data_IF_810369917042
#
_entry.id   IF_810369917042
#
_cell.length_a   1.000
_cell.length_b   1.000
_cell.length_c   1.000
_cell.angle_alpha   90.00
_cell.angle_beta   90.00
_cell.angle_gamma   90.00
#
_symmetry.space_group_name_H-M   'P 1'
#
loop_
_entity.id
_entity.type
_entity.pdbx_description
1 polymer ?
#
# COMPACT_ATOMS: atom_id res chain seq x y z
N UNK A 1 -8.32 21.30 23.41
CA UNK A 1 -7.07 21.59 22.30
C UNK A 1 -8.08 21.59 21.15
N UNK A 2 -6.83 23.01 20.39
CA UNK A 2 -7.75 22.39 19.07
C UNK A 2 -7.10 21.28 18.32
N UNK A 3 -7.85 20.70 17.41
CA UNK A 3 -7.23 19.88 16.23
C UNK A 3 -6.94 20.89 14.84
N UNK A 4 -6.08 20.43 15.10
CA UNK A 4 -4.66 20.97 13.84
C UNK A 4 -4.01 20.48 13.73
N UNK A 5 -2.83 19.84 12.54
CA UNK A 5 -2.20 19.10 12.40
C UNK A 5 -1.05 20.13 11.30
N UNK A 6 0.39 19.45 11.34
CA UNK A 6 1.39 20.47 10.57
C UNK A 6 0.80 19.92 8.87
N UNK A 7 0.37 18.97 8.81
CA UNK A 7 0.17 18.25 6.97
C UNK A 7 -1.20 17.66 7.43
N UNK A 8 -1.98 17.61 6.54
CA UNK A 8 -3.10 16.44 6.64
C UNK A 8 -3.15 16.01 5.10
N UNK A 9 -2.80 14.88 4.70
CA UNK A 9 -2.86 13.79 3.17
C UNK A 9 -3.91 13.64 3.70
N UNK A 10 -5.05 13.67 2.58
CA UNK A 10 -6.55 12.78 2.22
C UNK A 10 -6.59 12.30 0.95
N UNK A 11 -7.18 10.65 1.02
CA UNK A 11 -7.16 9.98 0.25
C UNK A 11 -8.66 9.11 -0.07
N UNK A 12 -9.32 9.47 -1.23
CA UNK A 12 -10.80 9.28 -1.68
C UNK A 12 -10.93 8.14 -2.44
N UNK A 13 -11.55 7.20 -2.08
CA UNK A 13 -11.63 5.88 -2.97
C UNK A 13 -12.79 6.26 -3.73
N UNK A 14 -12.87 6.90 -4.61
CA UNK A 14 -13.67 7.50 -5.98
C UNK A 14 -14.11 6.32 -6.37
N UNK A 15 -13.20 5.07 -6.65
CA UNK A 15 -13.87 4.07 -8.02
C UNK A 15 -13.29 2.61 -7.82
N UNK A 16 -12.54 2.46 -6.79
CA UNK A 16 -12.09 1.71 -6.54
C UNK A 16 -10.54 0.86 -7.19
N UNK A 17 -10.76 -0.68 -7.45
CA UNK A 17 -9.43 -1.08 -8.01
C UNK A 17 -10.21 -2.30 -9.03
N UNK A 18 -9.84 -2.27 -10.33
CA UNK A 18 -10.08 -3.73 -11.35
C UNK A 18 -9.62 -4.52 -10.89
N UNK A 19 -8.75 -4.92 -10.01
CA UNK A 19 -7.73 -5.93 -9.62
C UNK A 19 -8.57 -6.58 -8.46
N UNK A 20 -8.51 -7.83 -7.82
CA UNK A 20 -9.21 -8.66 -6.81
C UNK A 20 -7.57 -9.32 -6.07
N UNK A 21 -6.68 -8.56 -6.18
CA UNK A 21 -5.19 -8.79 -5.86
C UNK A 21 -5.49 -9.94 -4.26
N UNK A 22 -4.76 -11.21 -4.58
CA UNK A 22 -5.07 -11.76 -3.44
C UNK A 22 -3.98 -11.33 -2.17
N UNK A 23 -2.96 -9.96 -2.73
CA UNK A 23 -1.79 -9.81 -1.74
C UNK A 23 -2.07 -8.13 -0.98
N UNK A 24 -3.51 -7.94 -1.61
CA UNK A 24 -3.90 -6.37 -1.43
C UNK A 24 -3.83 -6.12 0.26
N UNK A 25 -2.83 -5.40 1.05
CA UNK A 25 -2.67 -5.18 2.09
C UNK A 25 -3.79 -3.95 2.84
N UNK A 26 -4.22 -3.28 1.51
CA UNK A 26 -5.56 -2.16 2.06
C UNK A 26 -6.92 -3.44 2.53
N UNK A 27 -7.08 -4.82 1.65
CA UNK A 27 -8.08 -5.44 2.07
C UNK A 27 -9.13 -5.14 0.52
N UNK A 28 -9.98 -6.31 0.07
CA UNK A 28 -11.26 -5.73 -0.84
C UNK A 28 -11.97 -5.12 -0.22
N UNK A 29 -12.57 -4.04 -0.35
CA UNK A 29 -14.05 -3.09 -0.96
C UNK A 29 -14.74 -3.37 -2.43
N UNK A 30 -16.06 -3.28 -2.37
CA UNK A 30 -16.93 -2.68 -3.44
C UNK A 30 -16.11 -0.96 -4.25
N UNK A 31 -16.46 -1.38 -5.61
CA UNK A 31 -16.40 -0.71 -5.98
C UNK A 31 -17.50 1.15 -5.62
N UNK A 32 -16.46 2.18 -5.71
CA UNK A 32 -17.51 3.16 -5.20
C UNK A 32 -17.65 3.98 -7.06
N UNK A 33 -18.66 5.06 -6.96
CA UNK A 33 -18.85 5.60 -8.57
C UNK A 33 -19.04 7.38 -8.09
N UNK A 34 -18.19 7.68 -7.02
CA UNK A 34 -18.32 9.09 -6.07
C UNK A 34 -17.96 9.95 -7.75
N UNK A 35 -18.60 11.41 -7.07
CA UNK A 35 -18.11 12.28 -8.18
C UNK A 35 -17.49 13.51 -7.78
N UNK A 36 -17.06 14.24 -8.24
CA UNK A 36 -16.15 15.26 -8.25
C UNK A 36 -16.44 16.14 -7.45
N UNK A 37 -17.91 16.55 -6.86
CA UNK A 37 -18.50 17.25 -5.85
C UNK A 37 -18.10 16.59 -4.35
N UNK A 38 -17.90 15.14 -4.50
CA UNK A 38 -17.52 14.73 -3.36
C UNK A 38 -16.23 14.56 -2.91
N UNK A 39 -14.95 14.80 -4.05
CA UNK A 39 -13.85 15.09 -3.30
C UNK A 39 -13.68 16.59 -3.06
N UNK A 40 -14.48 17.56 -3.79
CA UNK A 40 -14.59 18.91 -2.91
C UNK A 40 -15.11 18.87 -2.00
N UNK A 41 -16.05 18.26 -1.51
CA UNK A 41 -16.78 18.17 -0.21
C UNK A 41 -15.64 17.77 0.71
N UNK A 42 -14.53 16.73 0.54
CA UNK A 42 -13.38 16.19 1.01
C UNK A 42 -12.58 17.33 1.47
N UNK A 43 -12.23 17.86 0.34
CA UNK A 43 -11.24 18.64 0.71
C UNK A 43 -11.23 19.99 1.75
N UNK A 44 -12.74 20.33 1.44
CA UNK A 44 -13.65 21.70 2.18
C UNK A 44 -13.42 21.04 3.59
N UNK A 45 -13.90 19.38 3.55
CA UNK A 45 -13.85 19.44 5.29
C UNK A 45 -12.68 19.51 5.97
N UNK A 46 -11.48 18.82 5.30
CA UNK A 46 -9.96 18.84 6.10
C UNK A 46 -9.18 20.53 6.05
N UNK A 47 -9.60 20.99 4.79
CA UNK A 47 -9.30 22.61 4.60
C UNK A 47 -8.83 23.51 6.24
N UNK A 48 -10.09 23.66 7.14
CA UNK A 48 -9.78 24.23 8.51
C UNK A 48 -8.99 23.80 9.54
N UNK A 49 -8.36 22.77 9.06
CA UNK A 49 -7.33 21.63 10.48
C UNK A 49 -5.79 21.82 9.56
N UNK A 50 -5.69 22.40 8.49
CA UNK A 50 -4.21 22.46 8.35
C UNK A 50 -3.97 23.48 7.60
N UNK A 51 -2.86 24.08 7.33
CA UNK A 51 -1.96 25.02 6.21
C UNK A 51 -1.34 24.43 4.85
N UNK A 52 -1.07 22.65 5.42
CA UNK A 52 -0.44 21.95 4.21
C UNK A 52 -1.50 20.97 4.02
N UNK A 53 -2.55 20.73 2.90
CA UNK A 53 -3.52 19.81 2.45
C UNK A 53 -3.01 19.08 1.60
N UNK A 54 -2.68 17.59 1.22
CA UNK A 54 -2.69 17.40 0.00
C UNK A 54 -4.11 16.13 -0.21
N UNK A 55 -4.68 16.53 -1.34
CA UNK A 55 -5.62 15.42 -1.59
C UNK A 55 -5.34 14.68 -2.97
N UNK A 56 -5.61 13.33 -2.66
CA UNK A 56 -6.05 12.59 -4.03
C UNK A 56 -7.12 11.83 -3.96
N UNK A 57 -7.43 11.57 -5.02
CA UNK A 57 -9.11 10.76 -5.41
C UNK A 57 -8.87 9.12 -5.65
N UNK A 58 -7.86 8.85 -5.31
CA UNK A 58 -7.41 7.61 -4.95
C UNK A 58 -6.37 6.68 -3.67
N UNK A 59 -6.97 5.90 -3.48
CA UNK A 59 -5.88 4.91 -2.64
C UNK A 59 -5.61 3.48 -2.90
N UNK A 60 -6.24 2.88 -3.77
CA UNK A 60 -6.39 1.32 -4.14
C UNK A 60 -6.09 1.34 -5.31
N UNK A 61 -7.01 1.88 -6.72
CA UNK A 61 -6.09 1.94 -7.72
C UNK A 61 -6.04 3.65 -8.36
N UNK A 62 -4.74 3.50 -8.79
CA UNK A 62 -4.42 5.59 -9.22
C UNK A 62 -4.82 5.53 -10.66
N UNK A 63 -5.93 6.61 -10.74
CA UNK A 63 -6.16 6.68 -12.05
C UNK A 63 -7.14 5.72 -12.91
N UNK A 64 -8.42 5.19 -12.14
CA UNK A 64 -9.22 4.14 -12.56
C UNK A 64 -10.10 4.81 -13.09
N UNK A 65 -11.11 5.84 -12.78
CA UNK A 65 -11.86 6.68 -13.48
C UNK A 65 -10.81 6.95 -14.87
N UNK A 66 -11.82 7.62 -16.29
CA UNK A 66 -11.65 7.53 -17.09
C UNK A 66 -11.57 9.66 -17.20
N UNK A 67 -11.74 9.97 -16.29
CA UNK A 67 -11.40 11.38 -16.06
C UNK A 67 -10.60 12.24 -15.53
N UNK A 68 -8.97 10.74 -15.44
CA UNK A 68 -7.86 11.08 -14.42
C UNK A 68 -7.33 12.20 -14.63
N UNK A 69 -7.64 12.50 -15.60
CA UNK A 69 -6.22 14.29 -16.04
C UNK A 69 -7.26 15.01 -15.27
N UNK A 70 -8.56 15.35 -15.26
CA UNK A 70 -9.42 16.51 -14.93
C UNK A 70 -9.39 15.55 -13.49
N UNK A 71 -8.92 14.69 -13.07
CA UNK A 71 -8.91 14.31 -11.24
C UNK A 71 -7.89 15.10 -11.28
N UNK A 72 -6.63 14.65 -11.51
CA UNK A 72 -5.25 15.14 -11.00
C UNK A 72 -5.39 16.98 -11.01
N UNK A 73 -5.46 17.71 -11.99
CA UNK A 73 -5.73 19.37 -11.66
C UNK A 73 -6.58 19.51 -10.75
N UNK A 74 -7.47 18.82 -10.51
CA UNK A 74 -8.36 19.23 -9.34
C UNK A 74 -7.85 18.37 -8.04
N UNK A 75 -6.98 17.40 -7.87
CA UNK A 75 -5.98 17.01 -6.80
C UNK A 75 -5.24 18.08 -6.27
N UNK A 76 -4.70 18.57 -7.19
CA UNK A 76 -3.58 20.07 -7.71
C UNK A 76 -4.47 21.20 -6.79
N UNK A 77 -5.18 21.28 -7.71
CA UNK A 77 -6.15 22.98 -7.25
C UNK A 77 -6.62 22.40 -5.56
N UNK A 78 -7.02 21.53 -5.36
CA UNK A 78 -7.57 21.25 -3.53
C UNK A 78 -6.69 21.64 -2.89
N UNK A 79 -5.20 20.97 -3.36
CA UNK A 79 -4.21 20.88 -2.09
C UNK A 79 -3.39 22.15 -2.48
N UNK A 80 -3.24 22.70 -0.92
CA UNK A 80 -2.67 24.08 -0.13
C UNK A 80 -1.71 24.00 0.29
N UNK A 81 -0.37 24.84 -0.26
CA UNK A 81 0.78 24.46 0.23
C UNK A 81 1.97 23.60 0.31
N UNK A 82 1.50 22.35 -1.16
CA UNK A 82 1.65 21.54 -0.90
C UNK A 82 1.11 20.83 -2.46
N UNK A 83 1.91 19.93 -2.99
CA UNK A 83 1.56 18.99 -4.29
C UNK A 83 1.89 17.55 -4.31
N UNK A 84 0.34 16.98 -4.49
CA UNK A 84 0.06 15.63 -5.14
C UNK A 84 1.57 15.16 -5.82
N UNK A 85 1.91 13.70 -5.25
CA UNK A 85 2.98 13.34 -6.53
C UNK A 85 2.62 11.93 -6.98
N UNK A 86 3.18 11.46 -8.20
CA UNK A 86 2.90 10.23 -8.41
C UNK A 86 4.43 9.60 -8.19
N UNK A 87 4.05 8.49 -6.67
CA UNK A 87 5.12 8.18 -6.35
C UNK A 87 5.43 6.61 -6.99
N UNK A 88 5.92 6.63 -8.25
CA UNK A 88 5.95 5.53 -9.46
C UNK A 88 4.68 4.52 -9.38
N UNK A 89 3.45 5.03 -8.68
CA UNK A 89 2.34 4.40 -8.94
C UNK A 89 1.61 4.91 -9.94
N UNK A 90 1.04 3.81 -11.07
CA UNK A 90 0.49 3.87 -11.89
C UNK A 90 -0.52 2.40 -12.28
N UNK A 91 -1.64 2.92 -12.77
CA UNK A 91 -2.42 1.72 -13.16
C UNK A 91 -1.91 1.12 -14.45
N UNK A 92 -1.73 -0.12 -14.25
CA UNK A 92 -0.93 -1.29 -15.48
C UNK A 92 -2.30 -1.48 -16.21
N UNK A 93 -3.30 -2.03 -15.56
CA UNK A 93 -4.69 -2.10 -16.29
C UNK A 93 -5.03 -0.87 -17.34
N UNK A 94 -4.90 0.81 -16.92
CA UNK A 94 -5.21 1.48 -17.70
C UNK A 94 -3.52 2.02 -18.91
N UNK A 95 -2.12 1.72 -18.39
CA UNK A 95 -1.35 1.41 -19.40
C UNK A 95 -1.68 0.84 -20.44
N UNK A 96 -2.39 -0.49 -20.77
CA UNK A 96 -2.73 -1.37 -21.42
C UNK A 96 -3.96 -0.74 -22.52
N UNK A 97 -4.84 -0.49 -21.71
CA UNK A 97 -5.80 0.50 -22.98
C UNK A 97 -6.03 1.56 -23.03
N UNK A 98 -5.38 3.07 -22.85
CA UNK A 98 -5.00 4.12 -23.23
C UNK A 98 -3.73 4.37 -23.20
N UNK A 99 -3.67 4.60 -24.66
CA UNK A 99 -2.32 4.98 -25.10
C UNK A 99 -1.78 6.33 -25.08
N UNK A 100 -2.85 7.69 -24.59
CA UNK A 100 -2.82 9.07 -24.14
C UNK A 100 -2.10 9.14 -22.55
N UNK A 101 -2.35 7.15 -21.84
CA UNK A 101 -2.31 7.72 -20.28
C UNK A 101 -0.69 7.85 -20.05
N UNK A 102 0.05 7.12 -21.05
CA UNK A 102 1.47 6.93 -20.70
C UNK A 102 1.91 8.45 -20.93
N UNK A 103 2.01 8.69 -21.80
CA UNK A 103 2.42 9.81 -22.36
C UNK A 103 1.72 11.30 -21.35
N UNK A 104 0.51 11.48 -20.65
CA UNK A 104 0.16 12.46 -20.06
C UNK A 104 1.04 12.06 -18.71
N UNK A 105 1.34 10.84 -17.90
CA UNK A 105 1.91 10.00 -16.80
C UNK A 105 3.80 11.04 -17.08
N UNK A 106 4.15 10.80 -17.95
CA UNK A 106 5.07 11.13 -18.73
C UNK A 106 5.30 13.01 -18.24
N UNK A 107 4.49 13.49 -18.87
CA UNK A 107 4.58 14.98 -18.94
C UNK A 107 4.66 15.76 -17.67
N UNK A 108 3.33 15.38 -16.74
CA UNK A 108 3.21 15.28 -15.32
C UNK A 108 4.63 15.19 -14.40
N UNK A 109 5.63 14.17 -15.21
CA UNK A 109 7.01 14.14 -14.11
C UNK A 109 7.36 12.56 -13.93
N UNK A 110 6.19 11.88 -14.07
CA UNK A 110 6.83 10.57 -13.75
C UNK A 110 7.72 9.36 -14.30
N UNK A 111 8.48 8.98 -13.87
CA UNK A 111 10.06 8.89 -14.24
C UNK A 111 10.06 7.04 -14.30
N UNK A 112 9.75 6.47 -13.21
CA UNK A 112 9.57 5.18 -12.45
C UNK A 112 8.26 4.79 -12.58
N UNK A 113 7.87 3.76 -12.91
CA UNK A 113 6.67 2.77 -12.50
C UNK A 113 7.00 1.48 -11.88
N UNK A 114 5.90 0.68 -11.06
CA UNK A 114 6.34 -0.08 -10.63
C UNK A 114 4.92 -1.06 -10.84
N UNK A 115 5.66 -2.16 -11.24
CA UNK A 115 4.96 -3.46 -11.89
C UNK A 115 4.91 -4.58 -10.82
N UNK A 116 3.98 -5.02 -10.01
CA UNK A 116 4.09 -6.39 -9.60
C UNK A 116 3.84 -7.96 -9.72
N UNK A 117 4.70 -8.14 -9.89
CA UNK A 117 5.03 -9.87 -10.85
C UNK A 117 4.57 -11.38 -9.03
N UNK A 118 4.29 -11.87 -9.14
CA UNK A 118 3.67 -13.47 -7.99
C UNK A 118 4.74 -14.71 -8.89
N UNK A 119 5.21 -14.46 -9.95
CA UNK A 119 5.59 -15.37 -10.76
C UNK A 119 5.47 -15.20 -11.71
N UNK A 120 5.31 -16.09 -12.60
CA UNK A 120 5.20 -16.02 -14.35
C UNK A 120 3.77 -16.40 -14.54
N UNK A 121 2.80 -16.24 -15.28
CA UNK A 121 1.78 -16.66 -16.38
C UNK A 121 0.71 -16.67 -15.23
N UNK A 122 0.66 -17.98 -14.56
CA UNK A 122 -0.53 -18.71 -14.02
C UNK A 122 -0.25 -18.18 -12.46
N UNK A 123 1.25 -17.91 -11.76
CA UNK A 123 0.89 -17.57 -10.40
C UNK A 123 0.43 -15.64 -10.70
N UNK A 124 1.03 -14.74 -11.32
CA UNK A 124 0.77 -13.65 -11.45
C UNK A 124 -0.87 -13.46 -12.08
N UNK A 125 -1.20 -14.36 -12.86
CA UNK A 125 -3.29 -14.23 -12.66
C UNK A 125 -3.38 -14.11 -11.63
N UNK A 126 -2.95 -15.94 -10.69
CA UNK A 126 -3.93 -16.00 -10.02
C UNK A 126 -3.73 -15.07 -8.50
N UNK A 127 -2.80 -14.09 -8.23
CA UNK A 127 -2.64 -13.20 -7.10
C UNK A 127 -3.13 -11.94 -7.64
N UNK A 128 -3.13 -11.72 -8.64
CA UNK A 128 -3.92 -10.61 -9.37
C UNK A 128 -5.56 -10.78 -9.07
N UNK A 129 -5.89 -11.75 -9.55
CA UNK A 129 -7.33 -12.36 -9.45
C UNK A 129 -7.55 -12.55 -11.09
N UNK A 130 -7.41 -11.98 -12.06
CA UNK A 130 -7.63 -11.81 -13.06
C UNK A 130 -6.71 -12.53 -14.04
N UNK A 131 -7.51 -13.48 -14.94
CA UNK A 131 -6.49 -13.76 -16.47
C UNK A 131 -6.21 -13.39 -17.36
N UNK A 132 -4.79 -13.04 -17.96
CA UNK A 132 -3.94 -12.39 -19.01
C UNK A 132 -3.08 -11.19 -18.19
N UNK A 133 -3.59 -11.07 -17.05
CA UNK A 133 -2.78 -9.82 -15.66
C UNK A 133 -1.31 -9.78 -16.03
N UNK A 134 -0.22 -11.27 -16.55
CA UNK A 134 1.09 -11.32 -16.18
C UNK A 134 1.16 -10.64 -17.83
N UNK A 135 0.52 -10.98 -18.59
CA UNK A 135 0.80 -10.41 -20.10
C UNK A 135 0.38 -9.40 -20.38
N UNK A 136 -0.41 -8.16 -19.30
CA UNK A 136 -0.46 -7.18 -19.43
C UNK A 136 0.40 -6.26 -18.66
N UNK A 137 1.32 -6.73 -17.52
CA UNK A 137 2.40 -6.29 -17.03
C UNK A 137 3.61 -6.10 -18.07
N UNK A 138 3.96 -7.67 -18.88
CA UNK A 138 4.93 -7.43 -19.77
C UNK A 138 4.76 -6.75 -20.81
N UNK A 139 3.42 -6.47 -21.01
CA UNK A 139 2.85 -5.40 -22.16
C UNK A 139 3.38 -3.83 -21.57
N UNK A 140 2.52 -4.14 -20.38
CA UNK A 140 3.22 -2.24 -19.58
C UNK A 140 4.77 -2.23 -19.29
N UNK A 141 5.34 -2.98 -19.37
CA UNK A 141 6.65 -2.74 -19.09
C UNK A 141 7.43 -2.22 -20.53
N UNK A 142 7.05 -2.95 -21.90
CA UNK A 142 7.12 -2.21 -23.18
C UNK A 142 6.86 -0.85 -23.13
N UNK A 143 5.61 -0.36 -22.90
CA UNK A 143 4.73 0.44 -22.86
C UNK A 143 5.38 1.43 -22.25
N UNK A 144 5.80 1.59 -21.08
CA UNK A 144 6.81 2.48 -20.33
C UNK A 144 7.90 2.78 -21.03
N UNK A 145 8.77 1.84 -21.46
CA UNK A 145 9.87 1.90 -22.17
C UNK A 145 9.89 2.89 -23.65
N UNK A 146 8.87 2.38 -24.08
CA UNK A 146 8.69 3.22 -25.69
C UNK A 146 8.12 4.95 -25.38
N UNK A 147 7.70 5.22 -23.57
CA UNK A 147 7.71 6.23 -23.77
C UNK A 147 8.51 6.92 -22.42
N UNK A 148 10.24 6.33 -22.25
CA UNK A 148 10.87 7.08 -21.36
C UNK A 148 10.61 6.20 -19.91
N UNK A 149 9.73 6.26 -19.56
CA UNK A 149 9.63 5.77 -17.85
C UNK A 149 9.83 4.15 -17.70
N UNK A 150 10.91 4.26 -16.69
CA UNK A 150 11.79 2.86 -16.28
C UNK A 150 10.73 1.64 -15.58
N UNK A 151 10.57 1.14 -16.14
CA UNK A 151 9.96 -0.34 -15.06
C UNK A 151 10.77 -0.37 -13.85
N UNK A 152 9.90 -0.29 -13.07
CA UNK A 152 10.25 -1.03 -11.55
C UNK A 152 9.71 -2.24 -10.53
N UNK A 153 10.41 -3.21 -11.43
CA UNK A 153 9.57 -4.83 -11.39
C UNK A 153 9.64 -5.16 -9.70
N UNK A 154 8.48 -5.35 -8.84
CA UNK A 154 8.45 -5.64 -7.63
C UNK A 154 8.33 -7.38 -7.81
N UNK A 155 8.75 -8.10 -7.09
CA UNK A 155 8.04 -9.51 -6.81
C UNK A 155 7.62 -9.85 -5.69
N UNK A 156 6.75 -10.17 -5.55
CA UNK A 156 6.00 -10.75 -4.34
C UNK A 156 6.29 -12.13 -3.36
N UNK A 157 6.58 -12.63 -2.52
CA UNK A 157 7.01 -13.84 -2.11
C UNK A 157 6.63 -14.71 -1.54
N UNK A 158 5.86 -15.77 -1.77
CA UNK A 158 5.85 -16.51 -0.70
C UNK A 158 5.94 -18.29 -0.95
N UNK A 159 5.57 -19.09 -0.18
CA UNK A 159 5.96 -20.79 -0.07
C UNK A 159 5.04 -21.33 -1.55
N UNK A 160 4.37 -20.27 -1.74
CA UNK A 160 3.27 -21.21 -3.49
C UNK A 160 4.11 -20.54 -4.38
N UNK A 161 5.00 -19.40 -4.48
CA UNK A 161 5.42 -18.86 -5.90
C UNK A 161 6.94 -19.34 -5.75
N UNK A 162 7.60 -19.26 -4.53
CA UNK A 162 9.00 -19.32 -5.00
C UNK A 162 9.77 -19.97 -5.44
N UNK A 163 9.34 -20.92 -6.38
CA UNK A 163 9.89 -21.87 -7.29
C UNK A 163 10.26 -20.83 -8.93
N UNK A 164 9.77 -19.95 -8.88
CA UNK A 164 8.97 -19.29 -9.94
C UNK A 164 10.03 -18.04 -9.92
N UNK A 165 10.40 -17.20 -8.82
CA UNK A 165 10.86 -16.30 -8.29
C UNK A 165 12.65 -16.11 -9.32
N UNK A 166 13.48 -17.15 -9.56
CA UNK A 166 14.52 -16.51 -10.50
C UNK A 166 13.58 -16.97 -11.81
N UNK A 167 12.92 -17.57 -12.28
CA UNK A 167 12.91 -17.53 -13.49
C UNK A 167 11.89 -15.95 -14.12
N UNK A 168 11.50 -15.36 -13.26
CA UNK A 168 11.18 -13.78 -13.48
C UNK A 168 12.25 -12.67 -13.13
N UNK A 169 13.63 -12.88 -12.59
CA UNK A 169 14.53 -12.45 -12.86
C UNK A 169 15.07 -12.91 -14.11
N UNK A 170 15.13 -13.97 -14.66
CA UNK A 170 15.80 -14.20 -15.85
C UNK A 170 14.96 -13.56 -16.58
N UNK A 171 13.75 -13.15 -16.52
CA UNK A 171 12.93 -13.10 -17.74
C UNK A 171 13.53 -11.42 -17.93
N UNK A 172 13.70 -10.54 -16.80
CA UNK A 172 13.84 -9.02 -16.78
C UNK A 172 15.60 -9.20 -17.61
N UNK A 173 16.24 -10.28 -17.52
CA UNK A 173 17.61 -10.41 -18.02
C UNK A 173 17.13 -10.42 -19.74
N UNK A 174 16.47 -11.48 -19.86
CA UNK A 174 16.19 -11.67 -21.50
C UNK A 174 15.46 -10.67 -22.37
N UNK A 175 14.30 -9.94 -21.29
CA UNK A 175 14.17 -8.41 -21.72
C UNK A 175 15.03 -7.16 -22.04
N UNK A 176 16.55 -7.55 -21.67
CA UNK A 176 17.28 -6.69 -21.61
C UNK A 176 17.06 -5.28 -20.60
N UNK A 177 15.89 -5.40 -19.84
CA UNK A 177 15.75 -4.28 -18.90
C UNK A 177 16.73 -3.05 -18.37
N UNK A 178 17.76 -3.67 -17.77
CA UNK A 178 18.83 -2.67 -17.43
C UNK A 178 19.38 -2.06 -18.31
N UNK A 179 19.67 -2.62 -19.61
CA UNK A 179 20.35 -2.05 -20.84
C UNK A 179 19.63 -1.00 -21.21
N UNK A 180 18.20 -1.59 -21.32
CA UNK A 180 17.16 -0.88 -22.25
C UNK A 180 16.64 0.30 -21.07
N UNK A 181 16.65 0.96 -19.46
CA UNK A 181 16.41 1.79 -19.13
C UNK A 181 18.18 2.52 -18.84
N UNK A 182 18.84 1.89 -18.98
CA UNK A 182 20.19 3.06 -19.30
C UNK A 182 19.82 3.95 -20.36
N UNK A 183 19.51 3.47 -21.73
CA UNK A 183 18.96 4.10 -23.18
C UNK A 183 18.18 5.31 -22.57
N UNK A 184 17.49 5.27 -21.53
CA UNK A 184 16.32 6.38 -21.39
C UNK A 184 16.84 7.04 -20.08
N UNK A 185 18.14 7.29 -19.92
CA UNK A 185 18.59 7.95 -19.11
C UNK A 185 18.49 7.86 -17.84
N UNK A 186 17.79 6.17 -17.39
CA UNK A 186 17.41 5.43 -16.45
C UNK A 186 17.92 4.23 -15.54
N UNK A 187 17.67 4.04 -14.75
CA UNK A 187 18.36 2.47 -13.90
C UNK A 187 16.65 1.73 -13.46
N UNK A 188 16.71 0.36 -14.05
CA UNK A 188 16.09 -0.60 -13.71
C UNK A 188 16.10 -0.93 -12.77
N UNK A 189 15.63 -1.49 -11.67
CA UNK A 189 15.25 -2.08 -10.13
C UNK A 189 14.21 -3.18 -10.12
N UNK A 190 14.84 -4.04 -9.86
CA UNK A 190 13.95 -5.14 -9.46
C UNK A 190 14.41 -5.41 -7.72
N UNK A 191 13.03 -5.84 -6.57
CA UNK A 191 13.19 -6.11 -5.45
C UNK A 191 12.07 -6.84 -5.45
N UNK A 192 12.06 -8.19 -3.98
CA UNK A 192 11.50 -9.29 -3.57
C UNK A 192 11.29 -8.73 -2.09
N UNK A 193 9.62 -9.43 -1.80
CA UNK A 193 8.88 -8.37 -1.00
C UNK A 193 8.06 -9.44 -0.64
N UNK A 194 7.92 -9.83 0.30
CA UNK A 194 6.50 -10.63 1.17
C UNK A 194 4.84 -9.83 1.22
N UNK A 195 5.10 -8.45 1.48
CA UNK A 195 4.40 -7.30 1.68
C UNK A 195 3.93 -7.70 3.43
N UNK A 196 3.28 -6.30 3.31
CA UNK A 196 2.82 -6.30 5.00
C UNK A 196 1.71 -7.32 5.22
N UNK A 197 1.89 -8.21 6.39
CA UNK A 197 0.80 -8.80 6.72
C UNK A 197 -0.44 -8.65 7.42
N UNK A 198 -1.39 -7.73 6.22
CA UNK A 198 -2.38 -6.97 6.50
C UNK A 198 -3.43 -7.45 5.40
N UNK A 199 -4.85 -6.95 5.74
CA UNK A 199 -5.73 -6.73 4.66
C UNK A 199 -5.85 -8.73 4.27
N UNK A 200 -6.18 -8.90 2.43
CA UNK A 200 -6.01 -9.74 1.87
C UNK A 200 -4.79 -10.79 1.93
N UNK A 201 -3.37 -9.84 2.49
CA UNK A 201 -2.33 -10.33 2.55
C UNK A 201 -2.34 -11.62 4.16
N UNK A 202 -2.91 -10.90 4.81
CA UNK A 202 -2.62 -11.66 6.89
C UNK A 202 -3.45 -12.94 5.92
N UNK A 203 -4.21 -13.27 5.12
CA UNK A 203 -4.79 -14.72 4.46
C UNK A 203 -3.89 -15.44 4.03
N UNK A 204 -2.43 -15.57 3.79
CA UNK A 204 -1.36 -15.80 3.24
C UNK A 204 -0.42 -16.18 4.48
N UNK A 205 -0.57 -15.52 5.77
CA UNK A 205 0.48 -15.88 6.85
C UNK A 205 0.93 -17.50 6.65
N UNK A 206 0.08 -18.39 6.28
CA UNK A 206 0.55 -20.24 6.52
C UNK A 206 1.73 -19.97 5.71
N UNK A 207 1.73 -19.43 4.12
CA UNK A 207 2.47 -19.72 3.42
C UNK A 207 3.56 -18.71 3.10
N UNK A 208 3.73 -17.83 4.21
CA UNK A 208 5.19 -17.05 4.09
C UNK A 208 6.46 -17.60 4.30
N UNK A 209 7.19 -17.13 3.76
CA UNK A 209 8.41 -17.65 3.47
C UNK A 209 9.66 -18.04 5.49
N UNK A 210 9.67 -18.86 5.49
CA UNK A 210 10.66 -18.91 6.57
C UNK A 210 12.56 -18.62 5.86
N UNK A 211 12.92 -18.73 7.39
CA UNK A 211 14.67 -18.92 6.61
C UNK A 211 15.15 -20.18 6.07
N UNK A 212 14.57 -21.45 6.23
CA UNK A 212 14.85 -22.36 5.74
C UNK A 212 14.35 -22.34 3.97
N UNK A 213 13.68 -21.31 3.23
CA UNK A 213 13.27 -20.89 2.10
C UNK A 213 14.30 -20.23 1.49
N UNK A 214 14.92 -19.65 2.27
CA UNK A 214 16.26 -18.59 1.54
C UNK A 214 17.28 -19.34 0.73
N UNK A 215 16.86 -20.23 0.46
CA UNK A 215 18.23 -20.66 -0.58
C UNK A 215 17.81 -20.12 -1.27
N UNK A 216 16.73 -20.72 -1.78
CA UNK A 216 15.84 -20.53 -3.60
C UNK A 216 15.46 -19.51 -3.74
N UNK A 217 15.58 -17.88 -2.71
CA UNK A 217 16.57 -16.33 -3.38
C UNK A 217 17.80 -16.26 -3.25
N UNK A 218 17.64 -15.44 -4.19
CA UNK A 218 19.26 -14.93 -4.46
C UNK A 218 19.68 -13.72 -3.26
N UNK A 219 21.26 -14.12 -2.51
CA UNK A 219 21.45 -13.64 -1.72
C UNK A 219 21.34 -11.95 -0.93
N UNK A 220 21.34 -11.34 -1.80
CA UNK A 220 21.02 -9.79 -2.62
C UNK A 220 19.73 -9.15 -2.22
N UNK A 221 18.89 -10.12 -2.19
CA UNK A 221 17.57 -9.71 -1.71
C UNK A 221 17.13 -10.17 -0.44
N UNK A 222 17.91 -10.69 0.42
CA UNK A 222 17.84 -11.61 1.98
C UNK A 222 17.31 -10.46 2.70
N UNK A 223 18.10 -9.09 2.74
CA UNK A 223 17.85 -7.77 3.72
C UNK A 223 16.60 -7.28 3.83
N UNK A 224 15.74 -7.86 2.86
CA UNK A 224 14.62 -7.15 2.62
C UNK A 224 13.31 -7.98 2.87
N UNK A 225 13.57 -9.49 3.27
CA UNK A 225 12.73 -10.09 3.68
C UNK A 225 12.59 -10.34 5.03
N UNK A 226 13.21 -9.69 6.10
CA UNK A 226 12.84 -9.74 7.13
C UNK A 226 14.01 -10.85 8.40
N UNK A 227 13.80 -10.93 9.22
CA UNK A 227 13.59 -11.90 10.33
C UNK A 227 12.94 -12.72 10.98
N UNK A 228 13.53 -14.57 11.23
CA UNK A 228 12.12 -15.40 11.94
C UNK A 228 11.22 -14.25 13.08
N UNK A 229 10.00 -14.76 12.84
CA UNK A 229 8.77 -14.42 14.18
C UNK A 229 9.46 -14.93 15.23
N UNK A 230 9.85 -15.55 16.09
CA UNK A 230 10.47 -16.30 17.40
C UNK A 230 11.58 -15.77 17.42
N UNK A 231 12.39 -14.73 16.87
CA UNK A 231 13.54 -13.90 17.21
C UNK A 231 12.46 -12.58 17.70
N UNK A 232 11.77 -11.83 16.88
CA UNK A 232 11.44 -10.72 17.30
C UNK A 232 10.09 -10.99 18.44
N UNK A 233 9.30 -12.35 18.14
CA UNK A 233 8.72 -12.54 19.62
C UNK A 233 9.08 -12.46 20.92
N UNK A 234 10.65 -12.64 20.79
CA UNK A 234 11.48 -12.94 21.92
C UNK A 234 12.15 -11.63 22.69
N UNK A 235 12.35 -10.55 21.19
CA UNK A 235 12.73 -9.08 21.79
C UNK A 235 11.51 -8.62 22.57
N UNK A 236 10.35 -8.84 22.09
CA UNK A 236 8.96 -8.25 21.81
C UNK A 236 8.60 -8.48 23.53
N UNK A 237 8.74 -9.29 23.93
CA UNK A 237 8.51 -10.07 25.10
C UNK A 237 9.20 -9.28 26.56
N UNK A 238 10.35 -8.47 26.07
CA UNK A 238 11.54 -7.75 26.79
C UNK A 238 10.72 -6.70 26.93
N UNK A 239 9.95 -5.96 26.59
CA UNK A 239 9.50 -5.06 25.44
C UNK A 239 8.28 -4.42 26.48
N UNK A 240 8.50 -3.20 27.33
CA UNK A 240 7.48 -3.04 28.24
C UNK A 240 6.80 -1.42 28.19
N UNK A 241 7.10 -1.14 26.90
CA UNK A 241 6.36 0.21 26.10
C UNK A 241 5.69 -0.03 24.81
N UNK A 242 5.05 1.22 25.44
CA UNK A 242 3.78 1.21 24.12
C UNK A 242 4.08 1.89 22.50
N UNK A 243 3.30 1.82 21.70
CA UNK A 243 3.33 2.67 20.41
C UNK A 243 2.47 3.73 20.21
N UNK A 244 2.84 4.82 20.41
CA UNK A 244 1.84 6.18 20.24
C UNK A 244 2.12 5.92 18.36
N UNK A 245 0.91 5.14 17.90
CA UNK A 245 0.87 5.84 15.78
C UNK A 245 0.38 6.95 15.66
N UNK A 246 0.30 8.07 16.61
CA UNK A 246 -0.27 9.29 15.88
C UNK A 246 0.96 10.46 15.41
N UNK A 247 0.51 10.49 14.45
CA UNK A 247 1.59 11.55 13.44
C UNK A 247 1.36 12.80 13.87
N UNK A 248 1.51 14.23 13.24
CA UNK A 248 1.30 15.49 13.08
C UNK A 248 1.33 15.99 11.52
N UNK A 249 1.56 14.60 10.95
CA UNK A 249 1.40 14.94 9.24
C UNK A 249 0.35 13.68 8.90
N UNK A 250 -0.71 13.05 9.62
CA UNK A 250 -1.08 12.18 9.21
C UNK A 250 -1.75 12.05 7.86
N UNK A 251 -1.86 10.52 7.21
CA UNK A 251 -2.55 10.40 6.08
C UNK A 251 -3.70 9.71 6.40
N UNK A 252 -4.69 9.87 5.70
CA UNK A 252 -6.27 9.36 5.70
C UNK A 252 -6.45 8.88 4.85
N UNK A 253 -7.46 7.43 4.86
CA UNK A 253 -8.08 6.64 3.83
C UNK A 253 -9.39 7.01 4.09
N UNK A 254 -10.52 7.85 3.18
CA UNK A 254 -11.78 8.03 3.05
C UNK A 254 -12.82 7.20 2.29
N UNK A 255 -12.93 6.28 2.49
CA UNK A 255 -13.51 5.37 1.54
C UNK A 255 -14.74 5.61 0.93
N UNK A 256 -15.21 5.17 -0.18
CA UNK A 256 -16.38 5.31 -0.86
C UNK A 256 -17.82 5.72 -0.04
N UNK A 257 -18.03 5.46 1.27
CA UNK A 257 -19.30 5.37 2.27
C UNK A 257 -18.66 6.74 3.22
N UNK A 258 -17.25 7.22 2.92
CA UNK A 258 -16.84 8.53 3.81
C UNK A 258 -16.54 7.97 4.83
N UNK A 259 -16.37 7.05 5.44
CA UNK A 259 -15.60 6.13 6.72
C UNK A 259 -13.94 6.36 6.84
N UNK A 260 -13.64 7.04 7.48
CA UNK A 260 -12.42 7.92 7.86
C UNK A 260 -11.45 6.57 9.03
N UNK A 261 -10.13 6.72 7.73
CA UNK A 261 -9.27 5.28 8.84
C UNK A 261 -8.03 5.83 8.32
N UNK A 262 -7.17 5.71 9.62
CA UNK A 262 -5.56 6.25 9.40
C UNK A 262 -4.97 5.34 8.17
N UNK A 263 -3.67 6.03 7.59
CA UNK A 263 -2.96 5.23 6.35
C UNK A 263 -1.76 4.32 7.53
N UNK A 264 -2.05 3.30 8.25
CA UNK A 264 -1.44 2.54 8.71
C UNK A 264 -1.78 0.97 8.53
N UNK A 265 -2.80 0.70 8.22
CA UNK A 265 -3.12 -0.48 7.79
C UNK A 265 -4.03 -0.93 6.71
N UNK A 266 -4.67 -2.02 6.83
CA UNK A 266 -5.94 -2.84 6.20
C UNK A 266 -7.12 -1.68 6.81
N UNK A 267 -8.17 -1.33 5.58
CA UNK A 267 -9.31 -0.81 6.46
C UNK A 267 -9.86 -2.11 7.14
N UNK A 268 -9.87 -2.02 8.06
CA UNK A 268 -10.52 -2.46 9.31
C UNK A 268 -11.69 -1.73 11.01
N UNK A 269 -12.55 -2.38 11.52
CA UNK A 269 -13.18 -1.93 12.27
C UNK A 269 -13.00 -1.51 13.76
N UNK A 270 -11.46 -1.69 13.78
CA UNK A 270 -10.76 -1.22 14.54
C UNK A 270 -9.97 0.01 14.70
N UNK A 271 -9.41 0.20 13.46
CA UNK A 271 -9.00 1.34 12.85
C UNK A 271 -9.73 2.78 12.63
N UNK A 272 -11.03 2.16 13.03
CA UNK A 272 -12.37 3.20 11.84
C UNK A 272 -11.83 4.43 13.28
N UNK A 273 -12.03 5.77 12.33
CA UNK A 273 -12.29 6.83 13.11
C UNK A 273 -13.40 7.96 12.87
N UNK A 274 -14.67 7.42 12.21
CA UNK A 274 -15.95 7.79 12.01
C UNK A 274 -15.82 8.30 10.77
N UNK A 275 -16.66 9.30 10.19
CA UNK A 275 -17.64 8.87 8.62
C UNK A 275 -18.00 10.53 8.42
N UNK A 276 -17.09 10.86 7.48
CA UNK A 276 -17.32 12.84 7.37
C UNK A 276 -18.21 13.09 7.04
N UNK A 277 -19.67 11.96 6.40
CA UNK A 277 -20.87 12.70 6.24
C UNK A 277 -21.82 12.95 7.52
N UNK A 278 -21.31 11.35 8.64
CA UNK A 278 -22.49 11.70 9.51
C UNK A 278 -21.63 12.39 11.02
N UNK A 279 -20.86 11.80 11.11
CA UNK A 279 -19.78 12.73 12.44
C UNK A 279 -19.25 14.00 12.21
N UNK A 280 -18.75 14.12 10.99
CA UNK A 280 -18.11 15.38 10.93
C UNK A 280 -16.94 15.22 10.92
N UNK A 281 -16.14 16.26 10.25
CA UNK A 281 -14.21 16.02 10.23
C UNK A 281 -13.32 16.55 12.01
N UNK A 282 -14.37 17.48 12.47
CA UNK A 282 -13.37 17.72 13.69
C UNK A 282 -13.84 16.35 14.52
N UNK A 283 -14.99 15.62 14.15
CA UNK A 283 -15.06 14.34 15.28
C UNK A 283 -14.10 13.26 14.79
N UNK A 284 -13.58 12.68 13.19
CA UNK A 284 -12.85 12.73 13.07
C UNK A 284 -11.06 12.57 13.69
N UNK A 285 -11.50 13.54 12.85
CA UNK A 285 -9.61 13.98 13.42
C UNK A 285 -9.40 14.30 15.20
N UNK A 286 -10.56 14.56 15.81
CA UNK A 286 -10.42 14.60 17.07
C UNK A 286 -10.55 13.00 17.98
N UNK A 287 -11.19 12.02 17.30
CA UNK A 287 -10.69 10.59 17.44
C UNK A 287 -8.93 10.20 16.99
N UNK A 288 -8.87 10.63 16.02
CA UNK A 288 -7.92 10.52 15.56
C UNK A 288 -6.37 11.12 16.89
N UNK A 289 -6.41 12.42 17.19
CA UNK A 289 -5.52 12.93 17.93
C UNK A 289 -5.88 12.46 19.34
N UNK A 290 -6.71 11.73 19.80
CA UNK A 290 -6.86 11.22 21.27
C UNK A 290 -7.06 9.46 21.27
N UNK A 291 -6.42 9.19 20.31
CA UNK A 291 -6.20 7.71 20.38
C UNK A 291 -7.83 6.76 20.78
N UNK A 292 -8.72 7.22 19.97
CA UNK A 292 -9.96 6.92 20.25
C UNK A 292 -10.21 5.67 19.39
N UNK A 293 -10.14 5.13 18.19
CA UNK A 293 -9.99 3.89 17.67
C UNK A 293 -9.61 2.95 18.38
N UNK A 294 -10.20 1.59 18.13
CA UNK A 294 -9.80 0.47 19.36
C UNK A 294 -8.20 0.43 19.04
N UNK A 295 -7.60 -0.17 17.64
CA UNK A 295 -6.49 0.19 17.74
C UNK A 295 -5.35 0.73 18.05
N UNK A 296 -5.57 2.40 17.99
CA UNK A 296 -4.85 3.48 18.56
C UNK A 296 -4.99 3.49 20.46
N UNK A 297 -6.31 3.29 20.86
CA UNK A 297 -6.26 2.42 21.89
C UNK A 297 -5.26 2.12 22.54
N UNK A 298 -5.38 0.45 21.97
CA UNK A 298 -4.60 -0.63 22.59
C UNK A 298 -3.19 -0.21 21.91
N UNK A 299 -2.38 0.22 21.27
CA UNK A 299 -1.54 0.55 20.77
C UNK A 299 -0.62 1.06 22.09
N UNK A 300 -1.34 2.81 21.89
CA UNK A 300 -0.82 3.40 22.86
C UNK A 300 -0.84 3.16 24.69
N UNK A 301 -1.73 2.25 25.15
CA UNK A 301 -2.26 1.44 26.85
C UNK A 301 -1.47 0.40 26.71
N UNK A 302 -1.69 -0.70 25.46
CA UNK A 302 -0.75 -2.10 26.11
C UNK A 302 0.48 -2.06 25.58
N UNK A 303 0.99 -2.51 26.58
CA UNK A 303 2.76 -2.73 26.28
C UNK A 303 2.83 -3.93 25.29
N UNK A 304 3.85 -3.79 24.87
CA UNK A 304 4.69 -5.06 23.48
C UNK A 304 4.19 -5.90 23.54
N UNK A 305 5.17 -6.32 25.25
CA UNK A 305 5.33 -7.80 25.63
C UNK A 305 3.72 -8.20 25.92
N UNK A 306 2.98 -7.28 26.37
CA UNK A 306 1.18 -8.49 26.52
C UNK A 306 0.79 -8.17 24.63
N UNK A 307 0.95 -7.49 23.72
CA UNK A 307 0.57 -8.02 22.39
C UNK A 307 1.65 -9.40 22.03
N UNK A 308 2.74 -9.15 22.10
CA UNK A 308 3.51 -10.58 21.92
C UNK A 308 2.77 -11.91 22.95
N UNK A 309 2.73 -11.74 24.44
CA UNK A 309 2.59 -12.78 24.95
C UNK A 309 0.55 -13.58 24.08
N UNK A 310 0.04 -12.70 24.03
CA UNK A 310 -1.23 -12.66 23.43
C UNK A 310 -1.30 -13.70 22.31
N UNK A 311 -0.97 -13.32 21.33
CA UNK A 311 -1.07 -13.13 19.90
C UNK A 311 0.28 -13.66 18.79
N UNK A 312 1.47 -13.57 19.54
CA UNK A 312 2.70 -14.10 18.71
C UNK A 312 3.06 -15.00 18.48
N UNK A 313 3.79 -15.89 17.91
CA UNK A 313 4.25 -17.71 17.86
C UNK A 313 5.68 -17.76 18.41
N UNK A 314 6.23 -18.16 19.55
CA UNK A 314 7.20 -18.50 19.80
C UNK A 314 8.02 -19.68 19.03
N UNK A 315 7.31 -20.49 18.04
CA UNK A 315 7.84 -21.69 17.57
C UNK A 315 7.93 -20.84 15.90
N UNK A 316 7.60 -20.08 15.69
CA UNK A 316 7.20 -19.82 13.99
C UNK A 316 9.09 -19.42 13.59
N UNK A 317 9.37 -20.02 12.32
CA UNK A 317 10.89 -19.22 11.77
C UNK A 317 10.01 -18.28 10.35
N UNK A 318 8.95 -17.72 10.14
CA UNK A 318 8.57 -17.16 9.08
C UNK A 318 8.71 -15.85 9.55
N UNK A 319 9.42 -15.08 8.26
CA UNK A 319 9.73 -14.16 7.97
C UNK A 319 9.27 -12.23 8.45
N UNK A 320 9.67 -11.42 8.69
CA UNK A 320 9.16 -10.41 8.98
C UNK A 320 10.40 -9.23 8.77
N UNK A 321 9.30 -8.22 8.67
CA UNK A 321 10.24 -6.84 9.45
C UNK A 321 9.87 -6.27 11.09
N UNK A 322 10.11 -5.84 11.89
CA UNK A 322 9.84 -5.53 13.06
C UNK A 322 8.11 -4.87 12.97
N UNK A 323 8.45 -3.52 12.25
CA UNK A 323 6.91 -3.21 12.20
C UNK A 323 6.27 -3.51 11.17
N UNK A 324 6.17 -4.43 10.58
CA UNK A 324 5.12 -5.54 9.48
C UNK A 324 4.55 -6.06 10.50
N UNK A 325 5.68 -6.68 11.69
CA UNK A 325 4.63 -7.73 12.44
C UNK A 325 4.16 -7.58 13.68
N UNK A 326 4.73 -5.89 14.36
CA UNK A 326 4.01 -5.36 15.17
C UNK A 326 2.43 -4.65 14.81
N UNK A 327 2.95 -4.05 13.71
CA UNK A 327 1.01 -4.31 13.21
C UNK A 327 0.20 -5.41 13.00
N UNK A 328 0.87 -6.50 12.79
CA UNK A 328 -0.08 -7.72 13.06
C UNK A 328 -0.49 -8.16 14.15
N UNK A 329 1.11 -7.73 15.24
CA UNK A 329 0.26 -8.70 16.80
C UNK A 329 -0.91 -7.21 17.03
N UNK A 330 -1.07 -6.30 16.66
CA UNK A 330 -1.48 -5.23 17.06
C UNK A 330 -3.07 -5.47 16.37
N UNK A 331 -3.44 -6.01 15.03
CA UNK A 331 -4.59 -6.31 14.25
C UNK A 331 -4.87 -7.43 14.83
N UNK A 332 -4.20 -8.50 15.11
CA UNK A 332 -5.03 -10.01 15.69
C UNK A 332 -5.13 -9.67 17.56
N UNK A 333 -4.27 -8.80 17.99
CA UNK A 333 -5.19 -8.64 19.08
C UNK A 333 -6.55 -7.81 19.00
N UNK A 334 -6.93 -6.58 18.29
CA UNK A 334 -7.96 -6.32 18.36
C UNK A 334 -8.90 -7.05 17.94
N UNK A 335 -8.72 -8.02 17.15
CA UNK A 335 -9.53 -9.08 16.37
C UNK A 335 -9.88 -10.24 17.61
N UNK A 336 -9.17 -10.40 18.64
CA UNK A 336 -9.34 -11.58 19.82
C UNK A 336 -10.07 -10.72 20.73
N UNK A 337 -10.49 -9.40 20.55
CA UNK A 337 -11.60 -8.83 22.03
C UNK A 337 -12.66 -8.45 21.61
#
# INVERSE_FOLDING_TARGET
MGVYFNKITSLLDMAGCPNRCKHCWIGHSPNGNLSIKDLKYMADSFSPYTDNLEIYSWFREPDFKDNYKELWDLENKLSKNTKPKRFELLSFWRINRDLDYVKWAYDIGVKKCQLTFFGLEEKTDYYIGRKGAFKELITATEILLENNIAPRWQIFVNKDNLDEILEVIKLSEKMKLKERCLKINNSFELFIHQGSCDGENEKLYDIRITSDDLYKIPKEFHSLLGIEEKILFSELLKDTSTIDLREEEPVFYVTKDFDVYPNITSINPWWYLGNLKIDGVKKVLSNYKNNNSLAQKISFEVPLCKLAEKCGNPNSTRLFSKDDYLIYLLNQYCKNL
#
